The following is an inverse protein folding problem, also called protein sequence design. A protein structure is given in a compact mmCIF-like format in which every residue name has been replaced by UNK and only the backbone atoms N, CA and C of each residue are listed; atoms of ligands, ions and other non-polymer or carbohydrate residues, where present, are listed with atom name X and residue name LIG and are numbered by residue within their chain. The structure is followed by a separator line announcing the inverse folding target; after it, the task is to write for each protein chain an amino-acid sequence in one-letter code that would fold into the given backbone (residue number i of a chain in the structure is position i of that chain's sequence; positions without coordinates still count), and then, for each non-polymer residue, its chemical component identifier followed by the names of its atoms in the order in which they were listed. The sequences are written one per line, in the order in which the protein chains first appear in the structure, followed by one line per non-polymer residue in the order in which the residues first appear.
data_IF_241917809444
#
_entry.id   IF_241917809444
#
_cell.length_a   1.000
_cell.length_b   1.000
_cell.length_c   1.000
_cell.angle_alpha   90.00
_cell.angle_beta   90.00
_cell.angle_gamma   90.00
#
_symmetry.space_group_name_H-M   'P 1'
#
loop_
_entity.id
_entity.type
_entity.pdbx_description
1 polymer ?
#
# COMPACT_ATOMS: atom_id res chain seq x y z
N UNK A 1 42.57 -56.28 12.16
CA UNK A 1 42.27 -56.23 13.55
C UNK A 1 41.54 -56.06 14.28
N UNK A 2 40.49 -57.46 14.77
CA UNK A 2 39.27 -57.34 15.53
C UNK A 2 39.82 -57.09 16.88
N UNK A 3 38.13 -55.69 17.35
CA UNK A 3 38.39 -55.20 18.65
C UNK A 3 36.73 -55.96 19.15
N UNK A 4 36.66 -56.24 20.26
CA UNK A 4 35.27 -57.45 21.12
C UNK A 4 34.63 -56.41 22.05
N UNK A 5 33.32 -56.69 21.50
CA UNK A 5 31.93 -55.95 21.97
C UNK A 5 32.43 -56.42 24.08
N UNK A 6 32.01 -55.77 24.74
CA UNK A 6 31.85 -56.18 26.38
C UNK A 6 30.29 -55.01 26.29
N UNK A 7 29.44 -55.97 27.68
CA UNK A 7 28.42 -55.64 28.03
C UNK A 7 28.32 -54.90 29.10
N UNK A 8 27.14 -54.78 29.90
CA UNK A 8 26.27 -54.05 30.39
C UNK A 8 26.93 -53.16 31.83
N UNK A 9 26.79 -52.01 32.27
CA UNK A 9 26.65 -51.47 33.73
C UNK A 9 25.62 -50.68 33.48
N UNK A 10 24.59 -51.33 34.48
CA UNK A 10 22.96 -51.00 35.28
C UNK A 10 23.26 -49.85 36.36
N UNK A 11 22.33 -48.78 36.02
CA UNK A 11 22.21 -47.64 37.06
C UNK A 11 21.24 -47.51 37.76
N UNK A 12 21.18 -47.81 39.26
CA UNK A 12 20.06 -47.92 40.47
C UNK A 12 18.93 -47.11 40.13
N UNK A 13 17.44 -47.86 40.33
CA UNK A 13 16.06 -47.78 39.96
C UNK A 13 15.99 -46.20 41.39
N UNK A 14 15.91 -44.74 41.53
CA UNK A 14 15.01 -44.09 42.53
C UNK A 14 13.35 -44.23 41.77
N UNK A 15 12.74 -44.33 42.91
CA UNK A 15 11.77 -44.53 42.73
C UNK A 15 11.17 -42.81 42.86
N UNK A 16 10.54 -42.40 42.05
CA UNK A 16 9.76 -40.55 42.33
C UNK A 16 8.40 -40.72 42.36
N UNK A 17 8.26 -40.76 43.98
CA UNK A 17 6.69 -40.58 44.39
C UNK A 17 6.22 -39.22 43.21
N UNK A 18 5.10 -39.72 42.75
CA UNK A 18 4.29 -38.92 41.82
C UNK A 18 3.08 -38.46 42.61
N UNK A 19 2.66 -37.38 43.56
CA UNK A 19 1.61 -36.43 44.19
C UNK A 19 1.69 -35.50 43.31
N UNK A 20 1.07 -35.29 42.49
CA UNK A 20 0.73 -33.92 42.00
C UNK A 20 -1.05 -33.99 41.51
N UNK A 21 -2.23 -32.75 41.95
CA UNK A 21 -2.98 -32.78 41.68
C UNK A 21 -3.25 -33.07 40.28
N UNK A 22 -4.71 -33.75 39.72
CA UNK A 22 -5.10 -33.48 38.21
C UNK A 22 -5.91 -31.83 37.65
N UNK A 23 -5.19 -31.47 37.37
CA UNK A 23 -5.68 -29.89 36.34
C UNK A 23 -6.73 -30.39 35.11
N UNK A 24 -7.89 -30.53 35.35
CA UNK A 24 -8.83 -31.06 34.01
C UNK A 24 -8.41 -29.89 32.92
N UNK A 25 -8.47 -30.38 31.96
CA UNK A 25 -8.45 -29.53 31.17
C UNK A 25 -10.01 -28.65 30.43
N UNK A 26 -9.95 -27.52 30.13
CA UNK A 26 -10.98 -26.91 29.50
C UNK A 26 -11.62 -27.38 28.44
N UNK A 27 -12.98 -27.60 28.46
CA UNK A 27 -13.63 -28.00 27.39
C UNK A 27 -14.09 -26.53 26.61
N UNK A 28 -14.40 -27.12 24.79
CA UNK A 28 -15.07 -25.44 24.61
C UNK A 28 -15.91 -25.21 24.58
N UNK A 29 -16.28 -23.69 24.30
CA UNK A 29 -17.38 -22.79 24.32
C UNK A 29 -17.64 -22.29 22.92
N UNK A 30 -18.72 -23.34 22.33
CA UNK A 30 -19.34 -22.56 20.83
C UNK A 30 -19.01 -21.36 20.44
N UNK A 31 -18.70 -21.31 19.21
CA UNK A 31 -19.07 -19.96 18.43
C UNK A 31 -20.30 -19.94 17.40
N UNK A 32 -21.16 -19.68 17.57
CA UNK A 32 -22.46 -19.47 16.73
C UNK A 32 -21.96 -18.35 15.86
N UNK A 33 -22.07 -18.70 14.25
CA UNK A 33 -21.73 -17.53 13.49
C UNK A 33 -22.88 -16.76 13.08
N UNK A 34 -22.73 -15.55 13.55
CA UNK A 34 -24.30 -14.64 13.01
C UNK A 34 -23.31 -14.02 11.61
N UNK A 35 -24.15 -14.23 10.31
CA UNK A 35 -24.35 -13.39 9.69
C UNK A 35 -25.55 -12.39 9.75
N UNK A 36 -25.25 -11.02 9.29
CA UNK A 36 -26.04 -9.97 9.62
C UNK A 36 -26.66 -9.80 7.86
N UNK A 37 -27.94 -10.34 7.40
CA UNK A 37 -28.26 -10.35 5.91
C UNK A 37 -29.56 -8.83 6.41
N UNK A 38 -29.28 -7.90 4.99
CA UNK A 38 -30.11 -6.74 4.44
C UNK A 38 -31.25 -7.11 4.54
N UNK A 39 -32.52 -6.19 5.01
CA UNK A 39 -33.38 -6.01 4.26
C UNK A 39 -34.28 -4.93 5.31
N UNK A 40 -34.09 -3.16 4.85
CA UNK A 40 -35.29 -2.63 4.53
C UNK A 40 -36.68 -2.14 5.74
N UNK A 41 -36.63 -0.71 5.66
CA UNK A 41 -37.93 -0.11 5.91
C UNK A 41 -38.64 0.31 7.08
N UNK A 42 -38.89 1.65 7.52
CA UNK A 42 -39.96 2.36 7.47
C UNK A 42 -39.83 3.97 8.01
N UNK A 43 -40.38 4.05 7.06
CA UNK A 43 -40.95 6.20 7.32
C UNK A 43 -42.20 6.36 8.32
N UNK A 44 -41.68 7.50 8.77
CA UNK A 44 -42.67 8.28 9.65
C UNK A 44 -42.45 9.49 8.84
N UNK A 45 -43.56 10.27 9.00
CA UNK A 45 -43.60 11.62 8.37
C UNK A 45 -44.59 12.43 9.74
N UNK A 46 -43.77 13.74 9.86
CA UNK A 46 -44.80 14.72 9.98
C UNK A 46 -44.53 16.01 9.35
N UNK A 47 -45.85 16.98 9.02
CA UNK A 47 -46.64 17.78 8.29
C UNK A 47 -46.33 18.72 9.24
N UNK A 48 -45.80 20.56 8.52
CA UNK A 48 -46.58 21.18 8.00
C UNK A 48 -46.29 22.42 7.66
N UNK A 49 -46.92 23.20 7.39
CA UNK A 49 -46.69 24.41 6.31
C UNK A 49 -47.38 25.75 6.93
N UNK A 50 -46.38 26.79 7.00
CA UNK A 50 -46.86 28.11 7.46
C UNK A 50 -46.46 29.09 6.19
N UNK A 51 -47.04 30.04 5.73
CA UNK A 51 -46.43 30.86 4.14
C UNK A 51 -46.47 32.34 5.04
N UNK A 52 -46.02 33.06 5.19
CA UNK A 52 -45.87 34.45 5.04
C UNK A 52 -44.91 35.32 3.63
N UNK A 53 -45.71 36.02 3.12
CA UNK A 53 -45.55 37.05 2.47
C UNK A 53 -44.24 38.32 2.44
N UNK A 54 -43.95 38.26 1.00
CA UNK A 54 -42.92 39.45 0.74
C UNK A 54 -43.54 40.49 0.96
N UNK A 55 -42.39 41.82 1.30
CA UNK A 55 -42.51 43.16 1.17
C UNK A 55 -41.35 43.53 0.03
N UNK A 56 -41.23 44.47 -1.44
CA UNK A 56 -40.29 45.05 -2.01
C UNK A 56 -40.17 45.73 -2.06
N UNK A 57 -39.16 46.37 -1.71
CA UNK A 57 -38.46 48.16 -1.61
C UNK A 57 -37.76 48.24 -2.51
N UNK A 58 -38.03 49.19 -3.66
CA UNK A 58 -37.08 49.34 -4.52
C UNK A 58 -36.44 50.81 -4.45
N UNK A 59 -35.24 50.41 -4.91
CA UNK A 59 -34.57 51.63 -4.87
C UNK A 59 -33.34 51.28 -6.09
N UNK A 60 -32.56 52.68 -6.42
CA UNK A 60 -32.45 52.35 -8.06
C UNK A 60 -30.81 52.87 -8.60
N UNK A 61 -30.68 52.35 -9.83
CA UNK A 61 -29.15 52.90 -10.13
C UNK A 61 -27.95 52.14 -10.13
N UNK A 62 -27.06 52.01 -11.21
CA UNK A 62 -26.00 50.65 -11.38
C UNK A 62 -24.69 50.90 -11.11
N UNK A 63 -23.56 50.20 -10.56
CA UNK A 63 -22.24 50.30 -10.67
C UNK A 63 -21.77 48.54 -10.42
N UNK A 64 -20.48 48.77 -11.50
CA UNK A 64 -19.78 47.79 -11.75
C UNK A 64 -19.32 46.65 -11.02
N UNK A 65 -18.78 45.50 -10.96
CA UNK A 65 -17.72 44.15 -10.97
C UNK A 65 -17.04 44.44 -9.85
N UNK A 66 -17.14 43.57 -9.13
CA UNK A 66 -15.68 43.14 -8.90
C UNK A 66 -16.41 41.51 -7.53
N UNK A 67 -16.27 40.22 -8.51
CA UNK A 67 -16.33 39.24 -7.59
C UNK A 67 -15.39 38.30 -7.67
N UNK A 68 -14.42 37.92 -7.22
CA UNK A 68 -13.34 37.06 -6.63
C UNK A 68 -13.92 35.77 -6.28
N UNK A 69 -13.60 34.53 -6.84
CA UNK A 69 -13.73 33.73 -6.23
C UNK A 69 -12.29 32.26 -6.59
N UNK A 70 -11.87 31.83 -5.75
CA UNK A 70 -12.48 31.24 -4.16
C UNK A 70 -13.18 29.84 -4.62
N UNK A 71 -12.01 28.75 -4.04
CA UNK A 71 -12.89 27.39 -4.22
C UNK A 71 -14.01 27.24 -3.81
N UNK A 72 -14.63 26.18 -3.98
CA UNK A 72 -15.14 24.56 -3.62
C UNK A 72 -16.84 25.01 -3.90
N UNK A 73 -16.90 23.73 -4.69
CA UNK A 73 -18.40 23.08 -5.42
C UNK A 73 -19.25 22.41 -4.33
N UNK A 74 -19.54 22.97 -4.15
CA UNK A 74 -21.50 22.85 -3.20
C UNK A 74 -22.26 21.69 -4.09
N UNK A 75 -22.61 20.86 -4.23
CA UNK A 75 -23.30 20.09 -5.26
C UNK A 75 -25.04 20.43 -4.91
N UNK A 76 -25.54 21.54 -5.59
CA UNK A 76 -26.72 21.96 -5.34
C UNK A 76 -27.99 20.88 -5.83
N UNK A 77 -28.59 20.07 -5.05
CA UNK A 77 -29.70 19.38 -5.80
C UNK A 77 -30.41 20.10 -6.12
N UNK A 78 -31.60 20.77 -7.08
CA UNK A 78 -32.64 21.10 -7.32
C UNK A 78 -32.57 21.34 -8.64
N UNK A 79 -33.49 20.64 -9.13
CA UNK A 79 -34.66 20.86 -10.56
C UNK A 79 -35.46 22.03 -10.98
N UNK A 80 -34.74 23.48 -11.22
CA UNK A 80 -34.95 24.20 -11.82
C UNK A 80 -34.22 25.17 -13.25
N UNK A 81 -35.92 25.12 -14.35
CA UNK A 81 -35.88 25.25 -15.11
C UNK A 81 -35.43 26.86 -15.42
N UNK A 82 -34.04 26.79 -16.10
CA UNK A 82 -33.85 28.36 -16.76
C UNK A 82 -34.67 28.32 -17.85
N UNK A 83 -35.14 29.72 -18.22
CA UNK A 83 -36.22 30.07 -19.15
C UNK A 83 -34.88 31.31 -19.73
N UNK A 84 -33.84 31.30 -20.83
CA UNK A 84 -33.40 31.91 -21.60
C UNK A 84 -33.71 32.88 -22.58
N UNK A 85 -34.46 34.27 -22.33
CA UNK A 85 -34.83 35.15 -23.48
C UNK A 85 -33.42 35.21 -24.33
N UNK A 86 -34.11 35.11 -25.39
CA UNK A 86 -33.21 35.35 -26.88
C UNK A 86 -33.06 36.32 -27.01
N UNK A 87 -31.70 37.27 -26.97
CA UNK A 87 -31.07 38.20 -27.51
C UNK A 87 -29.36 38.67 -26.87
N UNK A 88 -28.49 38.10 -27.48
CA UNK A 88 -27.35 38.59 -27.43
C UNK A 88 -25.95 37.36 -28.13
N UNK A 89 -25.49 38.37 -28.91
CA UNK A 89 -24.70 37.34 -29.12
C UNK A 89 -23.20 37.11 -28.68
N UNK A 90 -23.46 35.85 -28.72
CA UNK A 90 -22.00 34.88 -28.06
C UNK A 90 -20.92 34.78 -28.41
N UNK A 91 -20.14 35.45 -28.15
CA UNK A 91 -18.30 35.39 -28.10
C UNK A 91 -18.03 33.96 -27.44
N UNK A 92 -17.27 32.95 -28.46
CA UNK A 92 -16.56 31.92 -27.97
C UNK A 92 -15.45 32.67 -27.19
N UNK A 93 -15.57 32.13 -25.98
CA UNK A 93 -14.47 32.05 -24.74
C UNK A 93 -13.72 30.28 -24.61
N UNK A 94 -12.53 30.29 -24.86
CA UNK A 94 -12.02 28.85 -24.60
C UNK A 94 -11.46 28.88 -23.67
N UNK A 95 -12.03 28.06 -22.39
CA UNK A 95 -11.27 27.72 -21.26
C UNK A 95 -10.60 26.24 -21.29
N UNK A 96 -9.26 27.01 -20.38
CA UNK A 96 -8.25 25.59 -20.50
C UNK A 96 -8.20 25.25 -19.26
N UNK A 97 -8.16 24.25 -19.19
CA UNK A 97 -8.10 23.44 -17.44
C UNK A 97 -6.73 22.86 -17.82
N UNK A 98 -6.10 22.46 -16.76
CA UNK A 98 -4.91 22.25 -16.66
C UNK A 98 -4.63 20.81 -16.49
N UNK A 99 -5.50 19.66 -17.35
CA UNK A 99 -5.59 18.61 -17.08
C UNK A 99 -5.83 17.94 -18.72
N UNK A 100 -5.83 18.48 -19.83
CA UNK A 100 -5.53 18.10 -20.90
C UNK A 100 -6.74 17.75 -21.78
N UNK A 101 -8.28 18.13 -20.80
CA UNK A 101 -9.38 17.59 -21.99
C UNK A 101 -10.45 18.75 -22.16
N UNK A 102 -10.41 18.89 -23.38
CA UNK A 102 -11.22 19.50 -24.02
C UNK A 102 -12.81 18.84 -23.72
N UNK A 103 -13.56 20.11 -23.14
CA UNK A 103 -14.92 20.02 -23.23
C UNK A 103 -15.80 21.21 -23.82
N UNK A 104 -16.09 20.16 -24.62
CA UNK A 104 -16.82 21.05 -26.03
C UNK A 104 -18.62 20.83 -25.86
N UNK A 105 -19.34 21.82 -25.34
CA UNK A 105 -20.69 21.85 -25.16
C UNK A 105 -20.96 22.40 -26.22
N UNK A 106 -22.10 21.85 -27.14
CA UNK A 106 -22.72 22.54 -28.53
C UNK A 106 -24.27 21.86 -27.74
N UNK A 107 -24.90 23.23 -27.74
CA UNK A 107 -26.39 23.10 -27.36
C UNK A 107 -26.86 23.81 -28.95
N UNK A 108 -27.83 22.10 -29.23
CA UNK A 108 -28.24 22.82 -30.91
C UNK A 108 -29.61 22.95 -30.60
N UNK A 109 -29.38 24.28 -31.33
CA UNK A 109 -30.94 24.95 -32.07
C UNK A 109 -31.84 24.05 -32.87
N UNK A 110 -33.25 24.06 -32.54
CA UNK A 110 -33.81 23.18 -33.24
C UNK A 110 -34.37 24.38 -34.35
N UNK A 111 -33.56 24.58 -35.51
CA UNK A 111 -34.07 24.29 -36.88
C UNK A 111 -32.92 24.40 -38.15
N UNK A 112 -33.53 23.40 -38.68
CA UNK A 112 -32.45 23.76 -40.24
C UNK A 112 -31.49 22.28 -40.47
N UNK A 113 -31.77 21.57 -41.05
CA UNK A 113 -31.31 19.85 -41.67
C UNK A 113 -30.08 20.65 -42.16
N UNK A 114 -28.63 20.06 -41.52
CA UNK A 114 -27.58 19.75 -42.23
C UNK A 114 -26.88 18.37 -41.72
N UNK A 115 -26.72 18.25 -42.53
CA UNK A 115 -25.81 16.60 -42.64
C UNK A 115 -25.16 16.13 -41.52
N UNK A 116 -25.79 15.15 -40.96
CA UNK A 116 -25.04 14.03 -39.81
C UNK A 116 -23.41 13.76 -40.14
N UNK A 117 -23.04 15.17 -39.25
CA UNK A 117 -21.18 14.70 -39.46
C UNK A 117 -20.87 13.70 -38.02
N UNK A 118 -20.70 12.33 -38.64
CA UNK A 118 -19.94 11.49 -38.32
C UNK A 118 -19.60 12.08 -36.42
N UNK A 119 -20.29 11.47 -35.61
CA UNK A 119 -19.79 11.62 -34.06
C UNK A 119 -18.47 10.58 -34.27
N UNK A 120 -17.43 10.58 -34.18
CA UNK A 120 -15.96 10.33 -34.39
C UNK A 120 -15.42 10.03 -32.53
N UNK A 121 -16.20 8.78 -32.14
CA UNK A 121 -15.87 8.44 -31.03
C UNK A 121 -14.19 8.67 -30.97
N UNK A 122 -13.63 9.08 -30.37
CA UNK A 122 -12.02 9.28 -30.17
C UNK A 122 -11.59 8.25 -29.30
N UNK A 123 -11.66 6.59 -30.41
CA UNK A 123 -11.49 5.16 -29.20
C UNK A 123 -10.10 6.08 -28.69
N UNK A 124 -10.06 5.52 -27.10
CA UNK A 124 -9.24 5.79 -26.56
C UNK A 124 -7.56 5.78 -27.17
N UNK A 125 -6.61 5.77 -27.39
CA UNK A 125 -5.51 5.60 -28.00
C UNK A 125 -4.91 4.29 -27.51
N UNK A 126 -4.90 3.30 -28.52
CA UNK A 126 -3.93 1.95 -28.00
C UNK A 126 -3.32 1.75 -27.55
N UNK A 127 -3.21 1.86 -25.64
CA UNK A 127 -2.50 1.85 -24.66
C UNK A 127 -1.70 0.49 -24.87
N UNK A 128 0.02 1.01 -25.19
CA UNK A 128 0.87 -0.16 -25.78
C UNK A 128 1.08 -0.73 -24.25
N UNK A 129 0.92 -1.81 -23.44
CA UNK A 129 1.22 -2.34 -22.25
C UNK A 129 2.17 -3.11 -22.18
N UNK A 130 3.38 -2.99 -20.82
CA UNK A 130 4.77 -3.93 -20.90
C UNK A 130 4.58 -4.24 -19.49
N UNK A 131 4.80 -6.03 -19.59
CA UNK A 131 5.04 -6.80 -19.18
C UNK A 131 6.53 -6.81 -18.61
N UNK A 132 7.09 -6.88 -16.93
CA UNK A 132 8.18 -6.90 -16.96
C UNK A 132 8.38 -7.89 -15.72
N UNK A 133 9.31 -8.91 -16.22
CA UNK A 133 9.22 -10.00 -14.70
C UNK A 133 10.76 -10.12 -14.19
N UNK A 134 11.28 -9.74 -13.10
CA UNK A 134 12.82 -9.52 -12.94
C UNK A 134 12.76 -11.14 -11.94
N UNK A 135 13.60 -12.32 -12.77
CA UNK A 135 14.16 -13.47 -12.14
C UNK A 135 15.39 -13.36 -11.62
N UNK A 136 15.80 -14.63 -10.58
CA UNK A 136 17.34 -14.37 -10.54
C UNK A 136 18.83 -14.59 -11.86
N UNK A 137 18.07 -15.44 -13.07
CA UNK A 137 18.67 -15.72 -14.42
C UNK A 137 18.33 -15.00 -15.22
N UNK A 138 17.23 -14.23 -15.56
CA UNK A 138 16.18 -13.97 -16.81
C UNK A 138 15.49 -13.02 -16.47
N UNK A 139 15.33 -11.80 -16.82
CA UNK A 139 14.56 -10.88 -17.24
C UNK A 139 13.61 -11.18 -17.95
N UNK A 140 12.50 -11.55 -18.06
CA UNK A 140 11.05 -11.92 -19.15
C UNK A 140 10.35 -10.59 -19.38
N UNK A 141 10.45 -9.65 -20.71
CA UNK A 141 9.80 -9.07 -20.98
C UNK A 141 8.56 -9.01 -22.58
N UNK A 142 7.67 -8.65 -21.83
CA UNK A 142 6.06 -8.60 -22.53
C UNK A 142 5.56 -7.44 -23.51
N UNK A 143 5.49 -7.51 -24.63
CA UNK A 143 4.47 -6.28 -24.89
C UNK A 143 3.43 -6.61 -25.73
N UNK A 144 2.46 -5.88 -25.22
CA UNK A 144 1.24 -5.89 -25.89
C UNK A 144 0.74 -4.48 -26.56
N UNK A 145 0.66 -4.42 -27.74
CA UNK A 145 0.66 -3.34 -28.64
C UNK A 145 -0.53 -2.50 -28.68
N UNK A 146 -1.64 -3.11 -28.29
CA UNK A 146 -2.82 -2.49 -27.71
C UNK A 146 -3.82 -2.35 -29.10
N UNK A 147 -3.29 -2.71 -29.76
CA UNK A 147 -4.11 -2.58 -31.68
C UNK A 147 -4.81 -3.89 -31.84
N UNK A 148 -4.82 -4.85 -30.69
CA UNK A 148 -5.08 -6.24 -31.35
C UNK A 148 -3.81 -7.42 -31.86
N UNK A 149 -2.62 -6.68 -32.29
CA UNK A 149 -1.98 -7.44 -32.94
C UNK A 149 -0.83 -9.04 -31.37
N UNK A 150 0.22 -8.97 -32.59
CA UNK A 150 0.76 -10.61 -31.45
C UNK A 150 1.39 -9.61 -30.48
N UNK A 151 1.36 -10.09 -29.45
CA UNK A 151 2.25 -10.27 -28.32
C UNK A 151 3.70 -10.21 -28.73
N UNK A 152 4.31 -9.40 -28.15
CA UNK A 152 6.11 -9.28 -28.17
C UNK A 152 7.03 -9.99 -27.18
N UNK A 153 7.64 -10.66 -27.41
CA UNK A 153 8.61 -11.30 -26.03
C UNK A 153 9.68 -10.87 -26.46
N UNK A 154 10.74 -10.42 -25.22
CA UNK A 154 12.09 -10.73 -25.59
C UNK A 154 12.23 -11.23 -24.13
N UNK A 155 13.60 -12.01 -23.81
CA UNK A 155 14.21 -12.54 -22.40
C UNK A 155 15.67 -11.97 -22.71
N UNK A 156 16.68 -11.57 -21.57
CA UNK A 156 17.71 -11.15 -21.18
C UNK A 156 18.55 -11.82 -19.98
N UNK A 157 19.48 -12.01 -19.96
CA UNK A 157 19.96 -12.18 -18.67
C UNK A 157 19.64 -11.41 -17.65
N UNK A 158 19.43 -12.02 -16.54
CA UNK A 158 19.45 -10.72 -15.37
C UNK A 158 20.87 -9.72 -15.08
N UNK A 159 20.53 -8.34 -13.79
CA UNK A 159 21.30 -7.93 -14.15
C UNK A 159 21.70 -7.99 -12.54
N UNK A 160 22.27 -8.60 -11.85
CA UNK A 160 21.94 -9.03 -10.24
C UNK A 160 22.69 -7.85 -9.47
N UNK A 161 23.38 -6.93 -9.83
CA UNK A 161 24.32 -6.17 -9.48
C UNK A 161 23.45 -4.65 -9.36
N UNK A 162 22.45 -5.00 -10.47
CA UNK A 162 21.24 -3.67 -10.74
C UNK A 162 20.58 -4.45 -11.53
N UNK A 163 19.54 -5.00 -11.26
CA UNK A 163 18.41 -4.91 -11.67
C UNK A 163 17.10 -4.76 -12.65
N UNK A 164 17.39 -2.99 -12.70
CA UNK A 164 16.48 -1.92 -13.20
C UNK A 164 17.15 -2.17 -14.55
N UNK A 165 18.65 -2.55 -14.69
CA UNK A 165 19.14 -2.37 -16.17
C UNK A 165 18.57 -2.99 -16.86
N UNK A 166 18.46 -4.33 -16.49
CA UNK A 166 18.01 -5.32 -17.20
C UNK A 166 16.38 -5.24 -17.77
N UNK A 167 15.61 -4.83 -16.86
CA UNK A 167 14.55 -4.34 -17.22
C UNK A 167 14.23 -3.12 -18.41
N UNK A 168 14.97 -2.42 -18.13
CA UNK A 168 15.05 -1.36 -19.19
C UNK A 168 15.93 -1.45 -20.74
N UNK A 169 16.83 -2.22 -20.54
CA UNK A 169 16.93 -2.99 -21.68
C UNK A 169 16.72 -3.79 -22.51
N UNK A 170 15.33 -4.91 -21.61
CA UNK A 170 14.34 -5.06 -22.26
C UNK A 170 12.77 -4.75 -23.00
N UNK A 171 12.90 -3.51 -22.09
CA UNK A 171 11.93 -2.56 -22.30
C UNK A 171 12.23 -1.68 -23.63
N UNK A 172 13.67 -1.04 -23.80
CA UNK A 172 14.13 -0.75 -25.48
C UNK A 172 14.00 -1.69 -26.50
N UNK A 173 14.30 -2.72 -25.89
CA UNK A 173 14.61 -3.69 -27.27
C UNK A 173 13.05 -4.45 -27.75
N UNK A 174 11.87 -4.20 -26.58
CA UNK A 174 10.68 -4.63 -27.51
C UNK A 174 10.18 -3.50 -27.97
N UNK A 175 10.63 -2.05 -27.27
CA UNK A 175 10.06 -0.66 -28.31
C UNK A 175 10.17 -0.47 -29.81
N UNK A 176 12.03 -1.03 -29.95
CA UNK A 176 12.27 -0.95 -30.92
C UNK A 176 11.94 -1.88 -32.11
N UNK A 177 11.07 -2.93 -31.71
CA UNK A 177 10.26 -3.85 -32.72
C UNK A 177 8.92 -3.36 -33.55
N UNK A 178 8.37 -2.01 -32.87
CA UNK A 178 7.46 -1.62 -33.27
C UNK A 178 7.74 -0.63 -34.49
N UNK A 179 7.39 -0.61 -34.91
CA UNK A 179 7.07 0.32 -36.59
C UNK A 179 6.67 1.50 -36.12
N UNK A 180 7.75 2.45 -36.23
CA UNK A 180 7.64 4.04 -35.30
C UNK A 180 6.77 4.62 -35.90
N UNK A 181 6.04 5.48 -35.01
CA UNK A 181 5.43 6.20 -34.71
C UNK A 181 3.81 6.26 -33.79
N UNK A 182 4.35 6.20 -32.52
CA UNK A 182 3.16 5.49 -31.50
C UNK A 182 3.34 6.64 -30.46
N UNK A 183 2.75 8.11 -30.28
CA UNK A 183 2.59 8.93 -29.25
C UNK A 183 1.63 8.15 -27.99
N UNK A 184 1.52 6.99 -28.01
CA UNK A 184 0.69 6.09 -27.34
C UNK A 184 1.04 6.17 -25.86
N UNK A 185 -0.02 6.39 -25.08
CA UNK A 185 0.61 6.59 -23.49
C UNK A 185 0.83 4.52 -22.99
N UNK A 186 2.13 4.64 -22.57
CA UNK A 186 2.67 3.60 -22.26
C UNK A 186 2.72 3.16 -20.72
N UNK A 187 1.97 1.98 -20.38
CA UNK A 187 1.84 1.37 -19.09
C UNK A 187 3.02 0.10 -18.97
N UNK A 188 3.81 0.13 -17.84
CA UNK A 188 4.51 -0.56 -17.43
C UNK A 188 4.25 -1.03 -16.42
N UNK A 189 4.16 -2.66 -16.57
CA UNK A 189 4.21 -3.59 -15.29
C UNK A 189 4.58 -4.31 -15.11
N UNK A 190 6.17 -4.27 -13.34
CA UNK A 190 6.45 -4.89 -13.30
C UNK A 190 6.62 -5.58 -12.22
N UNK A 191 6.78 -6.94 -12.14
CA UNK A 191 7.34 -7.70 -11.14
C UNK A 191 8.59 -8.06 -10.89
N UNK A 192 8.74 -7.68 -9.55
CA UNK A 192 10.40 -8.10 -8.42
C UNK A 192 10.31 -8.91 -8.09
N UNK A 193 11.67 -9.27 -7.98
CA UNK A 193 12.26 -10.53 -6.69
C UNK A 193 12.86 -9.58 -5.51
N UNK A 194 13.53 -8.20 -5.87
CA UNK A 194 14.11 -7.19 -5.28
C UNK A 194 13.66 -7.32 -3.70
N UNK A 195 12.78 -7.27 -3.54
CA UNK A 195 11.71 -7.07 -1.97
C UNK A 195 12.36 -8.24 -1.24
N UNK A 196 11.86 -9.61 -1.80
CA UNK A 196 12.15 -10.74 -1.60
C UNK A 196 13.42 -11.76 -1.36
N UNK A 197 14.32 -11.04 -2.03
CA UNK A 197 15.36 -11.59 -2.26
C UNK A 197 16.42 -10.81 -1.15
N UNK A 198 16.43 -9.49 -0.83
CA UNK A 198 16.30 -8.66 0.49
C UNK A 198 16.26 -9.16 1.46
N UNK A 199 15.11 -9.98 1.75
CA UNK A 199 14.69 -10.21 2.96
C UNK A 199 15.10 -11.97 3.47
N UNK A 200 15.27 -12.53 2.29
CA UNK A 200 15.92 -14.03 2.47
C UNK A 200 17.29 -14.05 2.35
N UNK A 201 18.67 -13.49 1.72
CA UNK A 201 19.65 -13.09 1.52
C UNK A 201 20.14 -11.99 2.57
N UNK A 202 19.11 -11.56 3.90
CA UNK A 202 19.60 -10.98 4.82
C UNK A 202 20.57 -9.48 4.21
N UNK A 203 20.23 -9.22 3.56
CA UNK A 203 20.67 -8.35 2.38
C UNK A 203 19.69 -6.76 2.59
N UNK A 204 18.97 -6.83 3.56
CA UNK A 204 17.77 -5.51 4.29
C UNK A 204 18.84 -4.32 4.77
N UNK A 205 18.16 -3.53 4.99
CA UNK A 205 18.44 -1.85 6.02
C UNK A 205 18.75 -2.56 7.19
N UNK A 206 19.88 -2.31 8.20
CA UNK A 206 19.97 -2.10 9.38
C UNK A 206 18.23 -0.90 10.04
N UNK A 207 17.62 -1.87 10.51
CA UNK A 207 16.58 -1.02 11.02
C UNK A 207 16.61 -0.93 12.67
N UNK A 208 15.66 -0.06 12.99
CA UNK A 208 15.16 0.01 14.67
C UNK A 208 13.70 -0.34 14.65
N UNK A 209 13.57 -0.82 16.30
CA UNK A 209 12.21 -1.37 16.66
C UNK A 209 11.95 -0.61 17.46
N UNK A 210 10.60 0.85 17.65
CA UNK A 210 9.79 0.95 18.38
C UNK A 210 8.85 0.90 19.03
N UNK A 211 8.62 0.26 19.85
CA UNK A 211 7.40 -0.18 20.01
C UNK A 211 7.27 -0.07 21.78
N UNK A 212 5.64 -0.41 22.64
CA UNK A 212 5.35 0.35 24.15
C UNK A 212 6.75 -0.62 24.38
N UNK A 213 6.75 0.12 25.84
CA UNK A 213 7.97 -0.78 27.16
C UNK A 213 7.63 -1.79 27.60
N UNK A 214 8.47 -2.31 27.75
CA UNK A 214 7.85 -4.12 27.46
C UNK A 214 7.41 -5.35 26.81
N UNK A 215 7.37 -4.44 25.60
CA UNK A 215 7.52 -5.46 24.43
C UNK A 215 8.22 -5.20 23.65
N UNK A 216 9.10 -4.98 23.65
CA UNK A 216 10.41 -5.00 23.03
C UNK A 216 10.66 -6.46 22.39
N UNK A 217 10.31 -7.57 23.12
CA UNK A 217 10.71 -8.77 23.08
C UNK A 217 9.85 -9.74 21.87
N UNK A 218 8.42 -8.84 21.47
CA UNK A 218 7.49 -9.25 20.69
C UNK A 218 8.19 -9.68 19.17
N UNK A 219 9.13 -9.46 18.75
CA UNK A 219 9.30 -9.63 17.18
C UNK A 219 10.11 -10.99 17.50
N UNK A 220 11.06 -11.29 18.29
CA UNK A 220 11.82 -12.48 18.89
C UNK A 220 10.99 -13.42 19.23
N UNK A 221 9.87 -13.56 20.13
CA UNK A 221 8.88 -14.43 20.72
C UNK A 221 8.21 -14.79 20.00
N UNK A 222 7.75 -14.16 18.78
CA UNK A 222 6.66 -14.35 17.82
C UNK A 222 5.47 -15.04 19.01
N UNK A 223 4.43 -15.71 17.73
CA UNK A 223 3.62 -16.89 18.08
C UNK A 223 4.08 -17.96 19.01
N UNK A 224 5.37 -18.49 19.41
CA UNK A 224 6.21 -19.73 19.75
C UNK A 224 4.95 -20.45 18.96
N UNK A 225 4.38 -20.60 17.75
CA UNK A 225 4.23 -21.82 17.17
C UNK A 225 4.85 -22.83 16.44
N UNK A 226 4.90 -23.91 16.62
CA UNK A 226 5.96 -25.21 16.67
C UNK A 226 5.37 -25.73 15.29
N UNK A 227 6.07 -25.67 14.12
CA UNK A 227 5.98 -26.57 12.77
C UNK A 227 5.56 -27.57 13.57
N UNK A 228 6.67 -28.25 13.92
CA UNK A 228 6.73 -29.80 14.20
C UNK A 228 6.44 -29.96 15.86
N UNK A 229 5.59 -29.99 16.12
CA UNK A 229 4.58 -29.92 17.70
C UNK A 229 5.65 -30.89 18.74
N UNK A 230 5.84 -31.92 18.53
CA UNK A 230 6.93 -32.83 19.65
C UNK A 230 8.35 -32.69 19.14
N UNK A 231 9.08 -31.95 18.51
CA UNK A 231 10.52 -31.47 18.72
C UNK A 231 10.46 -30.85 19.76
N UNK A 232 11.27 -31.37 20.57
CA UNK A 232 11.82 -30.52 21.78
C UNK A 232 12.55 -29.32 21.78
N UNK A 233 13.29 -29.57 20.63
CA UNK A 233 14.65 -28.18 20.31
C UNK A 233 14.04 -27.69 18.69
N UNK A 234 13.24 -26.83 19.38
CA UNK A 234 13.23 -25.79 17.88
C UNK A 234 13.73 -24.66 17.86
N UNK A 235 14.36 -24.79 16.73
CA UNK A 235 15.21 -23.44 16.57
C UNK A 235 14.37 -22.52 15.42
N UNK A 236 13.93 -21.64 15.85
CA UNK A 236 12.99 -20.48 15.19
C UNK A 236 14.17 -19.47 14.26
N UNK A 237 13.51 -18.75 13.26
CA UNK A 237 14.33 -17.92 12.79
C UNK A 237 14.29 -16.26 13.19
N UNK A 238 15.77 -16.31 13.49
CA UNK A 238 16.08 -14.69 13.69
C UNK A 238 15.19 -13.84 12.88
N UNK A 239 14.48 -12.46 13.81
CA UNK A 239 13.96 -11.62 12.50
C UNK A 239 15.24 -10.87 12.29
N UNK A 240 14.94 -9.84 11.34
CA UNK A 240 16.02 -8.94 10.38
C UNK A 240 15.89 -7.66 11.49
N UNK A 241 16.00 -8.14 12.70
CA UNK A 241 17.18 -6.68 13.58
C UNK A 241 17.40 -7.34 14.96
N UNK A 242 18.60 -6.58 15.04
CA UNK A 242 19.64 -6.54 16.26
C UNK A 242 18.56 -6.24 17.80
N UNK A 243 18.98 -7.19 18.52
CA UNK A 243 18.17 -6.85 19.79
C UNK A 243 18.48 -5.56 20.15
N UNK A 244 19.57 -5.32 20.51
CA UNK A 244 20.01 -3.87 20.90
C UNK A 244 19.33 -2.67 20.27
N UNK A 245 19.12 -2.64 18.84
CA UNK A 245 17.89 -1.68 18.07
C UNK A 245 16.44 -1.82 18.14
N UNK A 246 16.09 -2.58 19.58
CA UNK A 246 14.67 -2.48 20.07
C UNK A 246 14.77 -1.34 21.21
N UNK A 247 13.60 -0.52 21.01
CA UNK A 247 13.28 0.48 22.17
C UNK A 247 11.93 0.45 22.45
N UNK A 248 11.72 -0.02 23.39
CA UNK A 248 10.83 0.45 24.52
C UNK A 248 10.19 1.85 25.26
N UNK A 249 9.27 2.42 24.26
CA UNK A 249 8.69 3.81 24.60
C UNK A 249 7.40 3.86 26.21
N UNK A 250 7.95 4.73 27.02
CA UNK A 250 7.20 4.57 28.26
C UNK A 250 5.77 5.11 27.74
N UNK A 251 4.38 4.82 27.51
CA UNK A 251 3.35 4.68 26.40
C UNK A 251 2.22 3.44 27.03
N UNK A 252 0.86 4.19 27.05
CA UNK A 252 -0.22 2.97 26.90
C UNK A 252 -1.55 3.51 26.26
N UNK A 253 -1.52 2.89 24.92
CA UNK A 253 -2.72 2.79 24.76
C UNK A 253 -3.71 1.76 25.19
N UNK A 254 -4.84 1.75 25.50
CA UNK A 254 -6.38 0.65 25.56
C UNK A 254 -6.60 0.02 24.87
N UNK A 255 -7.35 -0.78 24.69
CA UNK A 255 -7.80 -1.72 23.41
C UNK A 255 -9.63 -0.63 22.94
N UNK A 256 -9.61 0.03 23.96
CA UNK A 256 -10.57 0.63 23.85
C UNK A 256 -10.18 2.14 22.67
N UNK A 257 -8.56 2.19 22.99
CA UNK A 257 -8.27 3.68 22.14
C UNK A 257 -8.14 4.09 23.55
N UNK A 258 -8.45 4.24 24.51
CA UNK A 258 -7.95 5.26 25.91
C UNK A 258 -6.74 5.27 26.41
N UNK A 259 -6.03 6.57 26.53
CA UNK A 259 -4.69 6.67 26.94
C UNK A 259 -4.61 6.07 28.29
N UNK A 260 -3.65 5.20 28.66
CA UNK A 260 -3.61 4.61 29.75
C UNK A 260 -2.35 4.89 30.86
N UNK A 261 -1.74 5.54 29.99
CA UNK A 261 -0.37 6.39 30.38
C UNK A 261 0.04 7.19 29.09
N UNK A 262 0.13 8.53 29.66
CA UNK A 262 0.28 9.06 28.51
C UNK A 262 2.09 9.25 28.09
N UNK A 263 1.92 9.47 26.76
CA UNK A 263 3.79 9.14 26.19
C UNK A 263 4.24 10.41 26.41
N UNK A 264 5.32 10.33 26.79
CA UNK A 264 5.99 12.08 27.57
C UNK A 264 7.27 12.18 26.33
N UNK A 265 7.33 14.00 26.36
CA UNK A 265 8.01 14.39 25.76
C UNK A 265 9.79 13.78 25.83
N UNK A 266 10.55 13.63 26.49
CA UNK A 266 10.98 13.31 27.29
C UNK A 266 11.69 11.61 26.95
N UNK A 267 10.86 11.17 26.45
CA UNK A 267 10.96 9.34 26.24
C UNK A 267 11.13 9.92 24.32
N UNK A 268 10.22 10.49 23.85
CA UNK A 268 10.67 11.12 22.27
C UNK A 268 12.28 11.95 22.32
N UNK A 269 12.77 12.26 22.88
CA UNK A 269 13.81 12.84 23.05
C UNK A 269 14.76 12.01 23.36
N UNK A 270 14.89 11.24 23.97
CA UNK A 270 15.90 10.22 24.53
C UNK A 270 15.85 9.13 22.98
N UNK A 271 14.58 8.53 22.73
CA UNK A 271 14.67 7.71 21.53
C UNK A 271 15.48 8.54 20.25
N UNK A 272 15.20 9.56 19.90
CA UNK A 272 16.15 10.32 18.69
C UNK A 272 17.89 10.38 19.08
N UNK A 273 18.20 10.85 20.25
CA UNK A 273 18.92 10.40 20.53
C UNK A 273 19.93 8.94 20.21
N UNK A 274 19.26 8.14 21.12
CA UNK A 274 19.93 6.66 20.27
C UNK A 274 19.93 6.45 18.94
N UNK A 275 18.26 6.97 18.41
CA UNK A 275 18.49 6.89 16.83
C UNK A 275 19.60 7.22 16.29
N UNK A 276 19.69 8.60 16.14
CA UNK A 276 20.95 9.19 15.94
C UNK A 276 22.06 8.58 16.20
N UNK A 277 22.98 8.24 17.16
CA UNK A 277 23.72 7.43 16.92
C UNK A 277 24.20 5.70 16.76
N UNK A 278 22.80 4.85 16.66
CA UNK A 278 22.76 3.81 16.29
C UNK A 278 23.70 3.25 15.11
N UNK A 279 23.24 3.99 13.89
CA UNK A 279 23.37 4.10 12.57
C UNK A 279 22.38 3.25 11.86
N UNK A 280 21.28 3.40 12.19
CA UNK A 280 20.01 2.11 11.47
C UNK A 280 20.01 3.30 10.33
N UNK A 281 19.55 2.83 8.91
CA UNK A 281 18.89 3.10 7.50
C UNK A 281 16.97 3.64 7.84
N UNK A 282 16.45 2.36 8.97
CA UNK A 282 15.38 2.27 8.65
C UNK A 282 14.59 2.21 10.15
N UNK A 283 13.71 2.78 10.21
CA UNK A 283 12.64 2.69 11.91
C UNK A 283 11.55 2.18 11.62
N UNK A 284 11.08 1.20 12.61
CA UNK A 284 9.74 0.62 12.30
C UNK A 284 9.04 0.84 13.45
N UNK A 285 8.00 1.89 13.92
CA UNK A 285 6.73 2.28 14.99
C UNK A 285 5.73 1.20 15.33
N UNK A 286 5.91 0.35 15.99
CA UNK A 286 4.67 -0.16 16.53
C UNK A 286 4.68 -0.25 17.53
N UNK A 287 3.44 0.44 18.04
CA UNK A 287 2.79 0.62 20.06
C UNK A 287 1.41 0.02 19.64
N UNK A 288 1.30 -1.00 21.24
CA UNK A 288 -0.26 -1.29 21.54
C UNK A 288 -1.26 -0.61 20.75
N UNK A 289 -2.41 -1.51 20.64
CA UNK A 289 -3.26 -0.14 20.11
C UNK A 289 -3.61 0.40 19.33
N UNK A 290 -2.37 0.95 18.18
CA UNK A 290 -2.15 1.83 17.61
C UNK A 290 -3.27 2.39 16.58
N UNK A 291 -3.57 0.53 16.06
CA UNK A 291 -4.59 0.83 15.54
C UNK A 291 -6.34 1.10 15.33
N UNK A 292 -6.53 1.19 17.16
CA UNK A 292 -7.77 1.83 18.04
C UNK A 292 -7.57 3.47 17.84
N UNK A 293 -6.04 4.09 18.43
CA UNK A 293 -5.81 4.69 18.82
C UNK A 293 -4.15 5.65 18.34
N UNK A 294 -4.15 6.08 17.01
CA UNK A 294 -2.53 6.27 16.76
C UNK A 294 -2.11 7.26 16.93
N UNK A 295 -2.66 8.08 17.92
CA UNK A 295 -1.70 9.21 18.24
C UNK A 295 -0.35 9.31 19.09
N UNK A 296 -0.23 8.47 19.44
CA UNK A 296 1.13 8.26 19.73
C UNK A 296 2.25 8.07 18.76
N UNK A 297 1.98 7.03 17.83
CA UNK A 297 2.53 6.94 16.83
C UNK A 297 2.86 8.15 15.83
N UNK A 298 1.98 8.77 16.10
CA UNK A 298 2.02 10.24 14.96
C UNK A 298 2.60 10.68 15.87
N UNK A 299 2.85 10.92 16.69
CA UNK A 299 3.66 12.06 17.49
C UNK A 299 5.41 11.76 17.30
N UNK A 300 5.34 10.03 17.79
CA UNK A 300 6.77 9.78 17.59
C UNK A 300 7.37 9.69 16.00
N UNK A 301 6.44 9.82 15.36
CA UNK A 301 6.56 9.59 13.60
C UNK A 301 6.84 10.96 13.05
N UNK A 302 6.12 12.23 13.51
CA UNK A 302 6.63 13.12 13.45
C UNK A 302 8.08 14.08 14.09
N UNK A 303 8.15 13.46 15.27
CA UNK A 303 9.74 13.43 15.50
C UNK A 303 10.59 13.15 14.73
N UNK A 304 10.66 12.04 14.66
CA UNK A 304 11.73 11.58 14.08
C UNK A 304 11.38 12.10 12.33
N UNK A 305 10.46 12.01 11.55
CA UNK A 305 10.64 13.07 10.33
C UNK A 305 11.30 14.14 10.34
N UNK A 306 11.21 14.95 11.61
CA UNK A 306 11.54 16.50 11.96
C UNK A 306 13.12 16.44 12.20
N UNK A 307 13.52 15.12 12.93
CA UNK A 307 14.59 15.40 13.38
C UNK A 307 15.92 14.50 12.52
N UNK A 308 14.93 13.59 11.64
CA UNK A 308 15.96 12.44 11.31
C UNK A 308 15.54 12.26 9.80
N UNK A 309 15.27 13.27 8.83
CA UNK A 309 14.77 13.29 7.93
C UNK A 309 14.98 12.26 6.62
N UNK A 310 16.60 11.56 6.77
CA UNK A 310 17.13 10.79 5.95
C UNK A 310 17.07 8.69 6.46
N UNK A 311 15.95 9.17 7.56
CA UNK A 311 15.76 7.62 7.94
C UNK A 311 14.37 7.20 7.52
N UNK A 312 14.35 6.33 6.89
CA UNK A 312 13.12 5.27 6.06
C UNK A 312 12.42 4.93 7.29
N UNK A 313 10.83 5.46 7.14
CA UNK A 313 10.22 5.66 8.73
C UNK A 313 9.06 4.45 8.16
N UNK A 314 8.73 3.61 9.01
CA UNK A 314 7.41 2.74 8.68
C UNK A 314 6.42 2.81 10.20
N UNK A 315 5.57 3.30 10.02
CA UNK A 315 4.50 3.46 11.26
C UNK A 315 3.31 2.75 11.03
N UNK A 316 3.20 1.62 12.01
CA UNK A 316 2.60 0.67 11.93
C UNK A 316 0.84 0.97 11.72
N UNK A 317 0.83 2.19 12.47
CA UNK A 317 -0.87 2.65 11.97
C UNK A 317 -1.21 3.34 11.03
N UNK A 318 -0.23 3.83 9.84
CA UNK A 318 -0.35 3.84 9.08
C UNK A 318 -0.04 2.83 8.06
N UNK A 319 0.93 1.96 7.71
CA UNK A 319 1.03 0.81 6.98
C UNK A 319 -0.26 -0.66 7.35
N UNK A 320 -0.82 -0.56 7.99
CA UNK A 320 -1.54 -1.97 8.72
C UNK A 320 -1.96 -1.57 9.99
N UNK A 321 -2.86 -1.01 9.77
CA UNK A 321 -4.32 -0.44 11.76
C UNK A 321 -5.07 -1.92 11.38
N UNK A 322 -4.20 -2.68 12.16
CA UNK A 322 -4.98 -3.97 12.34
C UNK A 322 -4.65 -4.43 13.53
N UNK A 323 -5.78 -5.33 14.00
CA UNK A 323 -5.19 -6.20 15.33
C UNK A 323 -4.51 -7.02 15.49
N UNK A 324 -3.79 -7.45 16.50
CA UNK A 324 -2.74 -8.48 16.21
C UNK A 324 -1.23 -7.83 16.41
N UNK A 325 -0.53 -7.78 17.39
CA UNK A 325 0.56 -7.42 17.78
C UNK A 325 1.61 -8.21 17.15
N UNK A 326 1.69 -8.92 16.91
CA UNK A 326 2.89 -9.61 16.66
C UNK A 326 3.01 -9.80 14.81
N UNK A 327 2.08 -9.61 13.83
CA UNK A 327 1.85 -10.16 12.68
C UNK A 327 1.69 -8.78 12.42
N UNK A 328 1.42 -7.72 13.12
CA UNK A 328 1.61 -6.24 12.96
C UNK A 328 3.06 -5.71 12.91
N UNK A 329 4.08 -6.04 13.97
CA UNK A 329 4.85 -5.84 14.02
C UNK A 329 6.01 -6.41 13.12
N UNK A 330 6.05 -7.83 12.87
CA UNK A 330 6.27 -8.36 11.88
C UNK A 330 6.26 -8.22 10.21
N UNK A 331 5.13 -7.55 10.27
CA UNK A 331 4.52 -6.35 8.86
C UNK A 331 5.60 -5.57 8.55
N UNK A 332 5.48 -4.52 9.51
CA UNK A 332 6.11 -3.03 9.98
C UNK A 332 7.63 -3.13 9.85
N UNK A 333 8.05 -4.10 10.61
CA UNK A 333 9.35 -4.29 10.67
C UNK A 333 10.27 -4.75 9.37
N UNK A 334 9.43 -5.71 8.85
CA UNK A 334 9.84 -6.36 7.12
C UNK A 334 9.68 -5.26 6.24
N UNK A 335 8.78 -4.13 6.24
CA UNK A 335 8.95 -2.80 5.60
C UNK A 335 9.72 -2.10 5.47
N UNK A 336 9.95 -1.77 6.90
CA UNK A 336 11.08 -0.70 7.28
C UNK A 336 12.66 -1.66 6.79
N UNK A 337 12.87 -2.63 7.03
CA UNK A 337 14.12 -3.44 6.56
C UNK A 337 14.12 -3.22 4.64
N UNK A 338 13.19 -3.59 4.20
CA UNK A 338 13.04 -3.67 2.86
C UNK A 338 13.14 -1.75 1.98
N UNK A 339 12.57 -1.62 2.82
CA UNK A 339 12.25 0.23 2.61
C UNK A 339 13.66 1.04 1.88
N UNK A 340 14.51 0.97 2.49
CA UNK A 340 16.03 1.77 1.53
C UNK A 340 16.78 0.82 0.14
N UNK A 341 16.09 -0.39 0.47
CA UNK A 341 16.53 -0.99 -0.93
C UNK A 341 15.88 -1.10 -1.96
N UNK A 342 14.58 -0.87 -1.85
CA UNK A 342 13.37 -0.42 -2.82
C UNK A 342 13.52 0.42 -2.89
N UNK A 343 13.65 1.48 -2.45
CA UNK A 343 13.59 3.08 -2.93
C UNK A 343 14.63 3.56 -3.65
N UNK A 344 16.00 2.70 -3.23
CA UNK A 344 17.40 2.90 -4.47
C UNK A 344 16.87 2.11 -5.82
N UNK A 345 16.30 1.19 -5.87
CA UNK A 345 15.54 0.12 -6.90
C UNK A 345 14.79 0.76 -7.80
N UNK A 346 13.73 1.46 -7.50
CA UNK A 346 12.69 2.20 -8.25
C UNK A 346 13.08 3.60 -8.24
N UNK A 347 13.77 4.42 -7.56
CA UNK A 347 14.56 5.40 -8.51
C UNK A 347 15.05 5.13 -9.45
N UNK A 348 15.93 3.87 -9.76
CA UNK A 348 17.29 3.81 -11.05
C UNK A 348 16.24 3.38 -11.52
N UNK A 349 14.80 2.67 -11.82
CA UNK A 349 14.15 1.91 -12.63
C UNK A 349 13.04 3.44 -13.36
N UNK A 350 12.39 4.02 -12.29
CA UNK A 350 11.94 5.28 -12.77
C UNK A 350 12.45 6.41 -13.46
N UNK A 351 14.09 6.48 -13.22
CA UNK A 351 14.70 7.16 -14.24
C UNK A 351 14.52 6.66 -15.65
N UNK A 352 14.82 5.53 -15.84
CA UNK A 352 15.24 4.50 -17.03
C UNK A 352 13.92 4.51 -17.62
N UNK A 353 12.36 4.76 -17.21
CA UNK A 353 11.47 5.04 -17.77
C UNK A 353 10.86 5.76 -17.55
N UNK A 354 11.65 7.30 -18.11
CA UNK A 354 10.69 8.60 -18.22
C UNK A 354 9.79 8.94 -19.22
N UNK A 355 8.77 9.33 -18.67
CA UNK A 355 7.90 8.93 -19.81
C UNK A 355 6.46 7.92 -19.93
N UNK A 356 7.37 7.11 -19.39
CA UNK A 356 5.61 6.06 -18.90
C UNK A 356 5.26 5.20 -17.61
N UNK A 357 4.08 5.49 -17.85
CA UNK A 357 3.37 4.64 -16.46
C UNK A 357 3.55 4.17 -15.92
N UNK A 358 4.70 3.81 -14.90
CA UNK A 358 5.49 2.55 -14.16
C UNK A 358 4.11 2.37 -12.92
N UNK A 359 4.23 0.86 -12.71
CA UNK A 359 3.33 0.41 -11.86
C UNK A 359 4.06 -0.85 -11.51
N UNK A 360 3.93 -1.31 -10.48
CA UNK A 360 4.60 -2.66 -9.39
C UNK A 360 3.99 -3.30 -9.34
N UNK A 361 4.07 -4.98 -9.47
CA UNK A 361 3.52 -5.94 -9.14
C UNK A 361 3.15 -6.31 -8.05
N UNK A 362 2.21 -6.28 -7.28
CA UNK A 362 1.76 -6.24 -5.85
C UNK A 362 1.75 -8.38 -5.63
N UNK A 363 1.83 -8.45 -4.32
CA UNK A 363 1.33 -9.76 -3.84
C UNK A 363 0.39 -10.79 -3.73
N UNK A 364 -0.56 -9.61 -4.33
CA UNK A 364 -2.25 -9.73 -4.08
C UNK A 364 -2.78 -9.85 -5.60
N UNK A 365 -1.73 -9.85 -6.14
CA UNK A 365 -2.25 -10.47 -7.95
C UNK A 365 -2.42 -8.73 -8.72
N UNK A 366 -2.59 -7.68 -7.98
CA UNK A 366 -2.87 -5.95 -8.30
C UNK A 366 -1.45 -5.75 -9.33
N UNK A 367 -1.49 -4.80 -9.49
CA UNK A 367 -0.40 -3.67 -9.77
C UNK A 367 -0.67 -2.63 -8.66
N UNK A 368 0.34 -1.38 -8.29
CA UNK A 368 0.51 -0.50 -7.17
C UNK A 368 1.11 0.71 -7.74
N UNK A 369 0.48 2.32 -8.09
CA UNK A 369 1.50 3.01 -8.51
C UNK A 369 2.93 3.13 -7.59
N UNK A 370 4.19 3.61 -8.26
CA UNK A 370 5.18 3.30 -7.47
C UNK A 370 5.25 4.22 -6.22
N UNK A 371 4.39 5.21 -5.72
CA UNK A 371 4.52 6.14 -4.59
C UNK A 371 3.94 5.33 -3.53
N UNK A 372 2.80 4.31 -3.83
CA UNK A 372 2.45 3.75 -2.41
C UNK A 372 3.68 2.45 -2.82
N UNK A 373 4.03 1.84 -3.29
CA UNK A 373 5.42 1.18 -3.39
C UNK A 373 6.51 1.55 -2.58
N UNK A 374 6.69 2.76 -2.54
CA UNK A 374 7.90 3.61 -2.07
C UNK A 374 7.47 3.64 -0.10
N UNK A 375 6.14 3.49 -0.30
CA UNK A 375 5.68 3.31 1.27
C UNK A 375 5.64 2.33 1.76
N UNK A 376 4.82 1.27 1.02
CA UNK A 376 4.63 -0.10 1.31
C UNK A 376 5.22 -1.38 0.54
N UNK A 377 6.37 -1.20 0.23
CA UNK A 377 7.44 -2.02 -0.47
C UNK A 377 6.87 -3.50 0.19
N UNK A 378 6.62 -3.94 1.39
CA UNK A 378 6.00 -5.18 1.79
C UNK A 378 5.49 -5.83 0.77
N UNK A 379 4.48 -4.90 0.24
CA UNK A 379 3.04 -5.72 -0.32
C UNK A 379 3.66 -6.03 -2.10
N UNK A 380 5.56 -5.95 -2.24
CA UNK A 380 5.72 -6.54 -3.22
C UNK A 380 6.75 -7.81 -3.24
N UNK A 381 6.26 -8.35 -1.91
CA UNK A 381 7.28 -9.71 -1.76
C UNK A 381 6.33 -10.61 -2.65
N UNK A 382 7.32 -11.43 -3.19
CA UNK A 382 6.24 -12.42 -3.84
C UNK A 382 5.38 -12.02 -5.23
N UNK A 383 5.84 -10.75 -5.43
CA UNK A 383 4.81 -10.10 -6.57
C UNK A 383 5.12 -10.79 -7.25
N UNK A 384 6.16 -11.65 -8.42
CA UNK A 384 6.74 -12.31 -9.09
C UNK A 384 5.57 -13.07 -9.24
N UNK A 385 5.26 -14.20 -8.45
CA UNK A 385 4.93 -15.67 -8.74
C UNK A 385 3.01 -15.27 -8.57
N UNK A 386 2.83 -14.36 -7.72
CA UNK A 386 1.34 -13.68 -7.90
C UNK A 386 1.02 -13.35 -9.16
N UNK A 387 1.95 -12.62 -10.05
CA UNK A 387 1.49 -12.28 -11.33
C UNK A 387 1.67 -13.34 -12.28
N UNK A 388 2.12 -14.69 -12.07
CA UNK A 388 2.00 -15.91 -12.66
C UNK A 388 0.95 -16.98 -12.49
N UNK A 389 0.24 -16.68 -11.07
CA UNK A 389 -1.35 -17.44 -10.59
C UNK A 389 -2.29 -16.24 -11.31
N UNK A 390 -2.37 -14.59 -11.36
CA UNK A 390 -3.02 -14.42 -12.50
C UNK A 390 -3.25 -14.73 -13.53
N UNK A 391 -2.13 -14.73 -14.41
CA UNK A 391 -1.91 -14.57 -16.12
C UNK A 391 -2.67 -16.45 -16.05
N UNK A 392 -2.14 -17.25 -15.32
CA UNK A 392 -3.01 -18.16 -15.40
C UNK A 392 -4.34 -18.48 -15.14
N UNK A 393 -4.98 -17.66 -13.96
CA UNK A 393 -6.41 -17.20 -13.85
C UNK A 393 -7.26 -16.65 -15.59
N UNK A 394 -6.77 -15.84 -15.92
CA UNK A 394 -7.17 -15.03 -17.01
C UNK A 394 -7.27 -15.89 -18.16
N UNK A 395 -6.41 -16.65 -18.11
CA UNK A 395 -6.40 -18.35 -19.51
C UNK A 395 -6.57 -18.82 -19.14
N UNK A 396 -7.50 -19.44 -18.07
CA UNK A 396 -8.47 -20.50 -17.81
C UNK A 396 -9.57 -20.06 -17.50
N UNK A 397 -10.21 -18.51 -17.95
CA UNK A 397 -11.26 -18.38 -18.85
C UNK A 397 -12.31 -17.97 -17.06
N UNK A 398 -11.63 -17.79 -15.86
CA UNK A 398 -12.10 -17.76 -14.71
C UNK A 398 -12.33 -16.19 -14.08
#
# INVERSE_FOLDING_TARGET
MTCTAGQPVRLPHIACRTSAPRLDPPMPSSTTSLIPSSRTAAAKSVKSATATRISCGQSSQPSRLAISSGESLHTVKSRSRIRVSTRSRLRLSRVCSSSGQFLTFVIADHSSYMTCGAWRIIAPMPQVRIGADTGGTFTDILLDPGDGGPLLRHKLPSTPGDPSRAVRQGVDAVLGQLRAADNSERMVIHGSTVATNALLEGKGARAAFVTTAGFEDIVFLARQNRPELYQLEVRKPDPPLDPADCHGLRERIGADGSVLEPLAKSDIEELLVRLGESGVKACCICLLHSYANPQHEQAVAEAIRGQLPDLHLTVSSELLPEFREYERAATCLANAVVGPVMDGYIARLSRGLKGDQLRIMASNGGSLPVETVLRAPVQTILSGPAGGVRGAMLSAGA
#
